data_IF_637761322093
#
_entry.id   IF_637761322093
#
_cell.length_a   1.000
_cell.length_b   1.000
_cell.length_c   1.000
_cell.angle_alpha   90.00
_cell.angle_beta   90.00
_cell.angle_gamma   90.00
#
_symmetry.space_group_name_H-M   'P 1'
#
loop_
_entity.id
_entity.type
_entity.pdbx_description
1 polymer ?
#
# COMPACT_ATOMS: atom_id res chain seq x y z
N UNK A 1 12.23 -23.23 16.55
CA UNK A 1 12.09 -23.30 15.20
C UNK A 1 11.15 -22.46 14.48
N UNK A 2 11.22 -21.24 14.37
CA UNK A 2 9.61 -20.65 13.74
C UNK A 2 9.98 -21.22 11.80
N UNK A 3 8.47 -21.91 11.49
CA UNK A 3 8.59 -22.02 10.20
C UNK A 3 7.80 -20.58 9.67
N UNK A 4 8.68 -20.13 8.76
CA UNK A 4 8.52 -18.79 8.34
C UNK A 4 8.08 -19.63 6.90
N UNK A 5 6.68 -19.70 6.79
CA UNK A 5 6.16 -19.82 5.34
C UNK A 5 6.74 -19.02 4.38
N UNK A 6 8.13 -19.18 3.90
CA UNK A 6 8.19 -18.52 2.51
C UNK A 6 7.45 -19.15 1.49
N UNK A 7 6.33 -18.46 1.30
CA UNK A 7 5.40 -18.28 0.17
C UNK A 7 6.15 -17.75 -1.12
N UNK A 8 6.81 -18.55 -1.76
CA UNK A 8 7.54 -18.26 -3.10
C UNK A 8 6.97 -17.98 -4.12
N UNK A 9 6.59 -16.71 -4.73
CA UNK A 9 5.89 -16.71 -5.93
C UNK A 9 6.71 -16.64 -6.69
N UNK A 10 5.95 -18.01 -7.34
CA UNK A 10 6.45 -18.26 -8.69
C UNK A 10 6.06 -17.49 -10.03
N UNK A 11 6.77 -16.26 -9.89
CA UNK A 11 6.34 -15.90 -11.32
C UNK A 11 6.71 -16.12 -13.05
N UNK A 12 5.56 -16.69 -13.28
CA UNK A 12 5.91 -18.05 -14.16
C UNK A 12 5.54 -16.51 -15.55
N UNK A 13 5.55 -15.53 -15.78
CA UNK A 13 5.43 -14.30 -17.15
C UNK A 13 6.74 -13.91 -17.37
N UNK A 14 7.65 -14.65 -17.05
CA UNK A 14 8.80 -13.95 -18.26
C UNK A 14 8.38 -15.55 -19.30
N UNK A 15 8.03 -14.14 -20.56
CA UNK A 15 8.78 -14.82 -21.83
C UNK A 15 8.01 -14.10 -23.18
N UNK A 16 6.75 -13.25 -22.61
CA UNK A 16 5.89 -12.59 -23.99
C UNK A 16 7.13 -11.65 -23.97
N UNK A 17 8.11 -11.39 -24.88
CA UNK A 17 8.73 -10.74 -26.01
C UNK A 17 7.69 -9.39 -26.16
N UNK A 18 6.96 -8.56 -25.71
CA UNK A 18 6.47 -7.83 -26.88
C UNK A 18 7.29 -6.51 -27.56
N UNK A 19 7.22 -6.44 -28.38
CA UNK A 19 8.67 -5.48 -29.13
C UNK A 19 7.43 -4.22 -29.70
N UNK A 20 8.37 -3.01 -29.52
CA UNK A 20 7.30 -2.04 -30.33
C UNK A 20 8.03 -2.03 -31.54
N UNK A 21 7.45 -0.85 -32.39
CA UNK A 21 7.32 -0.81 -34.02
C UNK A 21 8.73 -0.53 -34.50
N UNK A 22 9.65 -0.38 -33.78
CA UNK A 22 11.15 -0.42 -33.89
C UNK A 22 11.73 -1.62 -33.52
N UNK A 23 11.31 -2.32 -33.18
CA UNK A 23 11.96 -4.18 -32.40
C UNK A 23 12.71 -3.73 -31.45
N UNK A 24 12.47 -2.84 -30.22
CA UNK A 24 13.12 -3.29 -29.35
C UNK A 24 11.75 -3.97 -28.39
N UNK A 25 12.59 -4.20 -27.10
CA UNK A 25 11.87 -4.81 -26.07
C UNK A 25 11.22 -3.97 -25.34
N UNK A 26 9.49 -4.31 -25.31
CA UNK A 26 9.18 -3.50 -24.01
C UNK A 26 8.60 -4.33 -23.02
N UNK A 27 8.78 -3.42 -22.04
CA UNK A 27 8.98 -4.34 -20.27
C UNK A 27 7.08 -4.08 -20.23
N UNK A 28 6.10 -5.09 -19.99
CA UNK A 28 4.88 -5.38 -19.92
C UNK A 28 5.09 -4.02 -18.67
N UNK A 29 3.69 -3.64 -18.47
CA UNK A 29 3.16 -2.66 -17.51
C UNK A 29 3.05 -3.63 -16.33
N UNK A 30 3.33 -4.40 -16.38
CA UNK A 30 2.70 -5.56 -15.04
C UNK A 30 3.37 -5.98 -14.09
N UNK A 31 4.92 -5.47 -14.80
CA UNK A 31 6.35 -5.49 -14.25
C UNK A 31 7.21 -4.12 -13.19
N UNK A 32 5.98 -3.46 -13.41
CA UNK A 32 6.39 -2.30 -12.73
C UNK A 32 5.52 -1.62 -11.83
N UNK A 33 4.07 -2.52 -11.73
CA UNK A 33 3.52 -2.26 -10.56
C UNK A 33 3.66 -3.68 -9.38
N UNK A 34 3.27 -3.43 -8.29
CA UNK A 34 3.19 -4.56 -7.16
C UNK A 34 2.56 -5.88 -7.68
N UNK A 35 3.46 -6.87 -7.29
CA UNK A 35 2.50 -8.17 -7.45
C UNK A 35 1.25 -8.06 -6.54
N UNK A 36 -0.02 -8.52 -7.56
CA UNK A 36 -1.21 -8.83 -7.01
C UNK A 36 -1.74 -9.98 -6.31
N UNK A 37 -2.04 -10.18 -5.09
CA UNK A 37 -2.32 -11.17 -4.23
C UNK A 37 -3.78 -11.50 -4.24
N UNK A 38 -4.28 -10.36 -4.45
CA UNK A 38 -5.94 -11.32 -4.62
C UNK A 38 -6.44 -9.93 -3.74
N UNK A 39 -7.72 -10.27 -3.13
CA UNK A 39 -8.63 -9.65 -2.36
C UNK A 39 -8.67 -10.27 -0.60
N UNK A 40 -9.16 -9.49 -0.04
CA UNK A 40 -9.49 -9.78 1.57
C UNK A 40 -10.55 -8.95 2.10
N UNK A 41 -11.64 -9.72 3.15
CA UNK A 41 -12.71 -9.43 3.73
C UNK A 41 -12.15 -8.92 5.07
N UNK A 42 -12.16 -8.21 5.44
CA UNK A 42 -11.94 -8.01 7.05
C UNK A 42 -12.68 -8.81 7.45
N UNK A 43 -12.85 -9.78 8.28
CA UNK A 43 -13.37 -10.90 9.50
C UNK A 43 -14.34 -10.18 10.52
N UNK A 44 -15.35 -10.29 10.19
CA UNK A 44 -16.08 -9.92 11.13
C UNK A 44 -16.28 -10.85 11.93
N UNK A 45 -15.51 -9.89 13.23
CA UNK A 45 -15.69 -11.09 14.29
C UNK A 45 -17.12 -11.30 14.83
N UNK A 46 -17.24 -12.85 14.68
CA UNK A 46 -18.45 -13.21 15.12
C UNK A 46 -20.14 -12.76 14.55
N UNK A 47 -20.68 -12.93 13.94
CA UNK A 47 -22.00 -12.26 13.55
C UNK A 47 -23.25 -13.09 13.88
N UNK A 48 -22.69 -14.29 14.73
CA UNK A 48 -23.46 -15.42 15.14
C UNK A 48 -23.07 -15.42 16.65
N UNK A 49 -24.49 -15.41 17.58
CA UNK A 49 -23.70 -16.49 18.96
C UNK A 49 -23.43 -17.44 18.88
N UNK A 50 -23.38 -18.69 18.09
CA UNK A 50 -23.00 -20.23 17.74
C UNK A 50 -21.43 -19.70 17.06
N UNK A 51 -20.90 -18.55 16.42
CA UNK A 51 -19.79 -18.47 15.98
C UNK A 51 -18.59 -17.62 17.05
N UNK A 52 -19.68 -16.97 17.91
CA UNK A 52 -18.54 -16.74 18.98
C UNK A 52 -18.34 -17.70 19.91
N UNK A 53 -18.81 -19.05 20.21
CA UNK A 53 -18.30 -20.31 21.05
C UNK A 53 -17.48 -21.18 20.27
N UNK A 54 -17.38 -21.28 18.48
CA UNK A 54 -16.57 -21.78 18.12
C UNK A 54 -15.15 -21.19 17.97
N UNK A 55 -15.32 -19.62 17.54
CA UNK A 55 -13.77 -19.05 18.09
C UNK A 55 -13.21 -18.71 19.37
N UNK A 56 -14.48 -18.46 20.70
CA UNK A 56 -13.61 -19.04 21.69
C UNK A 56 -13.09 -19.83 22.27
N UNK A 57 -13.26 -21.57 21.30
CA UNK A 57 -13.11 -22.88 22.21
C UNK A 57 -11.22 -22.63 21.24
N UNK A 58 -11.41 -21.93 20.18
CA UNK A 58 -10.28 -21.81 18.92
C UNK A 58 -9.18 -21.06 19.70
N UNK A 59 -9.31 -19.72 20.38
CA UNK A 59 -8.63 -18.64 20.81
C UNK A 59 -8.32 -19.20 22.24
N UNK A 60 -8.68 -20.36 22.93
CA UNK A 60 -8.57 -20.66 24.33
C UNK A 60 -7.19 -22.38 23.73
N UNK A 61 -7.74 -22.86 22.83
CA UNK A 61 -6.62 -23.71 22.02
C UNK A 61 -5.15 -23.08 22.11
N UNK A 62 -5.39 -21.69 21.52
CA UNK A 62 -3.96 -20.62 20.94
C UNK A 62 -3.19 -20.00 22.03
N UNK A 63 -3.86 -20.00 23.17
CA UNK A 63 -3.45 -19.70 24.60
C UNK A 63 -3.09 -18.14 24.75
N UNK A 64 -4.12 -17.29 23.88
CA UNK A 64 -4.02 -15.45 24.37
C UNK A 64 -5.01 -15.48 25.51
N UNK A 65 -4.47 -15.36 26.30
CA UNK A 65 -5.06 -15.18 27.67
C UNK A 65 -4.92 -13.96 28.00
N UNK A 66 -5.59 -12.42 27.55
CA UNK A 66 -5.21 -11.11 28.07
C UNK A 66 -6.18 -10.56 29.04
N UNK A 67 -5.72 -11.21 30.32
CA UNK A 67 -6.42 -10.67 31.48
C UNK A 67 -6.01 -9.21 31.69
N UNK A 68 -7.20 -8.23 31.21
CA UNK A 68 -7.02 -6.88 31.57
C UNK A 68 -8.24 -5.93 31.52
N UNK A 69 -8.67 -6.34 32.68
CA UNK A 69 -9.95 -6.16 33.00
C UNK A 69 -9.96 -4.15 32.93
N UNK A 70 -10.60 -3.94 32.09
CA UNK A 70 -10.99 -2.28 31.75
C UNK A 70 -12.00 -2.38 31.35
N UNK A 71 -12.95 -1.97 31.95
CA UNK A 71 -14.41 -1.85 31.55
C UNK A 71 -14.72 -0.32 30.66
N UNK A 72 -14.25 -0.65 29.43
CA UNK A 72 -14.38 0.56 28.41
C UNK A 72 -15.42 -0.18 27.17
N UNK A 73 -17.00 0.14 27.70
CA UNK A 73 -17.91 -0.38 26.62
C UNK A 73 -17.02 0.17 25.47
N UNK A 74 -16.40 -0.72 24.42
CA UNK A 74 -16.40 -0.39 22.81
C UNK A 74 -18.02 -0.21 22.24
N UNK A 75 -18.04 1.14 22.32
CA UNK A 75 -19.18 1.38 21.64
C UNK A 75 -19.51 0.66 20.16
N UNK A 76 -19.72 -0.64 19.89
CA UNK A 76 -19.75 -1.05 18.25
C UNK A 76 -20.25 -0.05 18.11
N UNK A 77 -20.62 0.38 16.75
CA UNK A 77 -21.04 1.38 15.72
C UNK A 77 -22.06 0.94 15.94
N UNK A 78 -23.21 1.09 15.88
CA UNK A 78 -24.78 0.66 15.67
C UNK A 78 -24.82 1.45 13.96
N UNK A 79 -25.28 0.75 13.03
CA UNK A 79 -25.28 1.24 11.46
C UNK A 79 -24.23 1.07 10.85
N UNK A 80 -24.59 -0.48 9.74
CA UNK A 80 -23.50 -0.37 8.43
C UNK A 80 -22.51 -1.13 8.64
N UNK A 81 -22.43 -2.82 8.48
CA UNK A 81 -21.44 -3.21 8.64
C UNK A 81 -20.84 -3.58 7.09
N UNK A 82 -20.19 -2.70 6.47
CA UNK A 82 -19.65 -2.40 5.19
C UNK A 82 -18.04 -3.15 5.69
N UNK A 83 -18.20 -4.41 5.44
CA UNK A 83 -17.17 -5.18 5.41
C UNK A 83 -15.91 -4.47 3.95
N UNK A 84 -14.71 -3.50 4.09
CA UNK A 84 -14.40 -2.79 3.49
C UNK A 84 -13.33 -4.16 2.61
N UNK A 85 -13.60 -4.22 1.26
CA UNK A 85 -12.95 -5.26 0.71
C UNK A 85 -11.37 -4.37 0.93
N UNK A 86 -10.29 -5.35 0.88
CA UNK A 86 -8.65 -4.79 1.00
C UNK A 86 -8.41 -5.31 -0.33
N UNK A 87 -7.53 -4.58 -0.65
CA UNK A 87 -6.11 -5.56 -2.35
C UNK A 87 -5.16 -5.80 -1.50
N UNK A 88 -5.10 -7.44 -1.28
CA UNK A 88 -3.53 -7.44 -1.19
C UNK A 88 -2.29 -7.07 -2.31
N UNK A 89 -1.72 -6.59 -1.39
CA UNK A 89 -0.20 -6.25 -2.24
C UNK A 89 1.34 -6.82 -1.88
N UNK A 90 2.22 -6.86 -3.16
CA UNK A 90 3.39 -7.06 -2.17
C UNK A 90 4.09 -5.88 -1.72
N UNK A 91 5.06 -6.29 -0.77
CA UNK A 91 5.36 -5.13 0.01
C UNK A 91 6.92 -4.37 -0.44
N UNK A 92 7.01 -3.58 -1.00
CA UNK A 92 7.94 -3.32 -2.16
C UNK A 92 9.08 -2.58 -0.93
N UNK A 93 8.90 -2.98 0.56
CA UNK A 93 10.44 -2.57 1.12
C UNK A 93 10.78 -3.74 1.92
N UNK A 94 10.34 -4.79 1.51
CA UNK A 94 10.23 -5.96 2.04
C UNK A 94 12.25 -6.52 1.73
N UNK A 95 12.65 -6.94 2.65
CA UNK A 95 14.26 -6.96 2.52
C UNK A 95 15.31 -5.99 2.72
N UNK A 96 14.86 -4.58 2.52
CA UNK A 96 15.59 -3.09 2.93
C UNK A 96 15.66 -2.98 4.17
N UNK A 97 16.67 -2.84 4.71
CA UNK A 97 17.33 -2.86 6.15
C UNK A 97 17.25 -1.19 6.46
N UNK A 98 16.84 -0.50 5.78
CA UNK A 98 17.33 0.89 5.57
C UNK A 98 16.94 1.78 4.16
N UNK A 99 15.19 1.69 3.98
CA UNK A 99 14.94 2.36 2.80
C UNK A 99 14.70 3.66 2.74
N UNK A 100 15.29 4.50 1.88
CA UNK A 100 15.00 5.90 1.56
C UNK A 100 13.78 5.77 0.14
N UNK A 101 12.42 6.50 0.42
CA UNK A 101 11.35 6.59 -0.45
C UNK A 101 11.36 7.85 -0.84
N UNK A 102 10.79 7.75 -2.29
CA UNK A 102 10.50 9.19 -3.04
C UNK A 102 9.50 8.61 -3.70
N UNK A 103 8.25 9.75 -3.57
CA UNK A 103 7.06 9.92 -4.12
C UNK A 103 6.85 10.60 -5.35
N UNK A 104 6.31 10.33 -6.79
CA UNK A 104 6.53 11.05 -7.95
C UNK A 104 5.11 10.98 -8.10
N UNK A 105 4.21 12.14 -8.41
CA UNK A 105 3.23 12.35 -9.32
C UNK A 105 3.23 12.25 -10.79
N UNK A 106 2.92 11.64 -11.35
CA UNK A 106 2.83 11.66 -13.03
C UNK A 106 1.89 12.72 -13.57
N UNK A 107 1.57 13.19 -14.44
CA UNK A 107 0.76 13.83 -15.53
C UNK A 107 0.47 15.22 -14.87
N UNK A 108 0.66 16.03 -16.23
CA UNK A 108 0.29 17.72 -16.62
C UNK A 108 -1.34 17.56 -15.86
N UNK A 109 -2.30 16.77 -16.24
CA UNK A 109 -3.28 16.91 -16.32
C UNK A 109 -3.76 15.94 -14.56
N UNK A 110 -4.26 16.75 -14.15
CA UNK A 110 -4.32 16.02 -12.79
C UNK A 110 -5.80 15.34 -12.29
N UNK A 111 -6.46 15.78 -13.19
CA UNK A 111 -7.90 15.24 -12.65
C UNK A 111 -8.64 14.21 -13.61
N UNK A 112 -9.49 13.38 -13.49
CA UNK A 112 -10.32 12.46 -14.35
C UNK A 112 -11.26 13.27 -14.78
N UNK A 113 -11.71 12.74 -16.44
CA UNK A 113 -12.92 12.79 -17.25
C UNK A 113 -14.09 13.14 -16.25
N UNK A 114 -14.90 12.50 -15.41
CA UNK A 114 -15.74 12.55 -14.14
C UNK A 114 -15.90 13.05 -13.40
N UNK A 115 -14.51 14.08 -12.83
CA UNK A 115 -14.49 14.95 -11.97
C UNK A 115 -15.27 16.54 -12.01
N UNK A 116 -16.07 16.52 -10.49
CA UNK A 116 -16.06 17.91 -10.22
C UNK A 116 -15.74 18.89 -10.69
N UNK A 117 -16.52 20.03 -11.42
CA UNK A 117 -15.82 21.54 -11.75
C UNK A 117 -15.45 22.24 -10.49
N UNK A 118 -15.64 21.78 -9.12
CA UNK A 118 -14.94 22.28 -8.13
C UNK A 118 -13.45 21.73 -7.92
N UNK A 119 -13.62 20.18 -8.30
CA UNK A 119 -12.48 19.48 -8.37
C UNK A 119 -11.71 19.63 -9.46
N UNK A 120 -11.66 20.52 -10.60
CA UNK A 120 -10.99 19.81 -11.87
C UNK A 120 -10.38 21.31 -11.46
N UNK A 121 -10.92 22.75 -11.08
CA UNK A 121 -10.56 23.93 -10.89
C UNK A 121 -9.36 24.13 -9.70
N UNK A 122 -9.70 23.57 -8.70
CA UNK A 122 -8.64 23.20 -7.72
C UNK A 122 -7.68 22.52 -7.88
N UNK A 123 -7.83 20.96 -8.88
CA UNK A 123 -6.46 20.40 -9.42
C UNK A 123 -5.77 21.15 -10.54
N UNK A 124 -6.20 22.39 -11.03
CA UNK A 124 -5.18 23.31 -12.32
C UNK A 124 -4.85 23.90 -11.49
N UNK A 125 -5.35 24.80 -10.65
CA UNK A 125 -4.40 25.70 -9.36
C UNK A 125 -2.91 24.83 -9.19
N UNK A 126 -3.20 23.61 -8.92
CA UNK A 126 -2.19 22.59 -8.44
C UNK A 126 -1.15 22.53 -9.50
N UNK A 127 -1.59 21.76 -10.52
CA UNK A 127 -1.15 22.21 -12.00
C UNK A 127 -0.23 23.29 -12.20
N UNK A 128 -0.80 24.28 -12.42
CA UNK A 128 -0.08 25.45 -12.86
C UNK A 128 0.63 26.14 -11.64
N UNK A 129 0.78 25.64 -10.43
CA UNK A 129 1.52 26.19 -9.69
C UNK A 129 2.67 24.77 -8.72
N UNK A 130 2.75 24.02 -9.60
CA UNK A 130 3.53 23.35 -9.22
C UNK A 130 4.07 22.62 -10.45
N UNK A 131 5.26 21.65 -10.74
CA UNK A 131 5.96 21.30 -11.57
C UNK A 131 5.24 20.29 -12.47
N UNK A 132 3.77 19.91 -12.10
CA UNK A 132 3.05 19.29 -12.86
C UNK A 132 2.72 19.72 -14.08
N UNK A 133 2.27 20.67 -13.98
CA UNK A 133 2.34 21.46 -15.39
C UNK A 133 2.95 21.69 -16.50
N UNK A 134 4.34 22.01 -16.21
CA UNK A 134 5.47 22.35 -17.28
C UNK A 134 6.29 21.16 -17.49
N UNK A 135 6.41 20.08 -16.89
CA UNK A 135 7.02 19.07 -16.68
C UNK A 135 6.45 17.57 -16.72
N UNK A 136 5.29 17.60 -16.43
CA UNK A 136 4.48 16.59 -16.35
C UNK A 136 4.91 15.80 -15.24
N UNK A 137 4.96 15.71 -14.02
CA UNK A 137 5.77 15.23 -12.87
C UNK A 137 5.83 16.56 -11.59
N UNK A 138 5.58 15.94 -10.11
CA UNK A 138 6.25 16.78 -9.33
C UNK A 138 6.36 15.62 -8.31
N UNK A 139 7.04 16.44 -7.25
CA UNK A 139 7.44 15.60 -5.88
C UNK A 139 6.55 15.71 -5.27
N UNK A 140 5.42 14.24 -4.42
CA UNK A 140 4.59 14.52 -3.63
C UNK A 140 5.43 13.71 -2.12
N UNK A 141 6.54 13.53 -1.90
CA UNK A 141 6.99 13.38 -0.60
C UNK A 141 8.54 12.73 -0.81
N UNK A 142 8.80 12.73 0.46
CA UNK A 142 10.28 11.18 0.31
C UNK A 142 10.11 10.92 2.08
N UNK A 143 10.75 10.19 1.98
CA UNK A 143 10.78 9.06 3.63
C UNK A 143 12.41 8.65 3.53
N UNK A 144 13.41 9.91 4.11
CA UNK A 144 14.68 9.83 3.73
C UNK A 144 15.16 9.48 4.92
N UNK A 145 16.53 8.84 5.48
CA UNK A 145 17.14 8.29 6.22
C UNK A 145 18.08 9.39 6.56
N UNK A 146 18.00 10.43 7.59
CA UNK A 146 18.69 11.32 8.08
C UNK A 146 20.40 10.76 7.83
N UNK A 147 21.12 12.16 7.28
CA UNK A 147 22.33 11.62 7.37
C UNK A 147 22.83 12.76 8.49
N UNK A 148 23.55 12.37 9.13
CA UNK A 148 24.96 13.43 9.95
C UNK A 148 25.36 14.19 9.36
N UNK A 149 25.35 15.52 9.53
CA UNK A 149 26.68 16.58 8.47
C UNK A 149 27.67 16.20 8.87
N UNK A 150 28.19 15.40 7.90
CA UNK A 150 30.02 15.46 7.90
C UNK A 150 30.42 16.69 7.84
N UNK A 151 30.99 17.01 9.13
CA UNK A 151 31.57 18.15 8.60
C UNK A 151 32.98 18.40 8.21
N UNK A 152 32.94 18.63 6.99
CA UNK A 152 34.20 18.57 6.01
C UNK A 152 35.26 19.55 6.62
N UNK A 153 35.14 20.34 7.67
CA UNK A 153 36.47 21.38 7.94
C UNK A 153 36.81 20.85 8.81
N UNK A 154 36.30 19.74 9.83
CA UNK A 154 37.34 18.80 10.59
C UNK A 154 38.30 17.76 9.68
N UNK A 155 38.49 17.66 8.95
CA UNK A 155 39.38 16.71 7.46
C UNK A 155 40.70 17.11 7.32
N UNK A 156 41.02 18.09 7.62
CA UNK A 156 42.26 18.83 7.47
C UNK A 156 42.76 19.02 8.81
#
# INVERSE_FOLDING_TARGET
MKTILFFQINNNNLLNKETNDEGESIIPLINWIPTFLGCMEEGIIAKDANQKNILEKEAEKLGLNNNTNNNKSIKLPKDKSYTKPLVVLENLLSGYSKPNVLDIKLGSILHDKDASEEKIQRLNTVSNSTTSGPFGLRVCGMKLRKFEHIDYSKLN
#
